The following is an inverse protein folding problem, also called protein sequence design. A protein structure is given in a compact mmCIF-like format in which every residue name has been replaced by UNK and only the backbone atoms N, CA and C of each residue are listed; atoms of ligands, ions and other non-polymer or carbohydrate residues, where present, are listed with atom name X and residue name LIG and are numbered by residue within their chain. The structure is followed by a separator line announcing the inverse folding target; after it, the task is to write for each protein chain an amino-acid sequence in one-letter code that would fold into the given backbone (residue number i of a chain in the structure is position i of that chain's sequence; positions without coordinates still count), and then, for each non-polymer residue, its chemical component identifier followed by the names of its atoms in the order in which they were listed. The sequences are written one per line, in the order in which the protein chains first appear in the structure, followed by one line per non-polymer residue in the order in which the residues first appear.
data_IF_426908081210
#
_entry.id   IF_426908081210
#
_cell.length_a   1.000
_cell.length_b   1.000
_cell.length_c   1.000
_cell.angle_alpha   90.00
_cell.angle_beta   90.00
_cell.angle_gamma   90.00
#
_symmetry.space_group_name_H-M   'P 1'
#
loop_
_entity.id
_entity.type
_entity.pdbx_description
1 polymer ?
#
# COMPACT_ATOMS: atom_id res chain seq x y z
N UNK A 1 -13.88 14.74 14.24
CA UNK A 1 -12.55 13.94 13.23
C UNK A 1 -12.71 12.49 13.19
N UNK A 2 -12.88 11.75 12.61
CA UNK A 2 -12.80 10.29 12.40
C UNK A 2 -11.43 9.77 13.20
N UNK A 3 -11.03 8.54 13.59
CA UNK A 3 -9.69 8.67 14.22
C UNK A 3 -8.76 7.51 12.77
N UNK A 4 -7.86 8.13 12.48
CA UNK A 4 -7.15 7.49 11.12
C UNK A 4 -7.16 5.78 11.11
N UNK A 5 -7.26 5.58 9.74
CA UNK A 5 -6.80 3.99 9.55
C UNK A 5 -5.49 4.11 9.21
N UNK A 6 -4.94 2.86 9.72
CA UNK A 6 -2.84 2.55 8.69
C UNK A 6 -3.51 2.00 7.80
N UNK A 7 -3.56 2.30 6.34
CA UNK A 7 -3.41 1.06 5.07
C UNK A 7 -1.76 0.74 5.01
N UNK A 8 -1.67 -0.70 5.31
CA UNK A 8 -0.15 -0.68 4.46
C UNK A 8 -0.61 -1.69 3.30
N UNK A 9 -0.04 -0.97 1.94
CA UNK A 9 0.13 -1.13 0.76
C UNK A 9 0.52 -2.40 0.43
N UNK A 10 0.46 -3.84 0.06
CA UNK A 10 0.76 -4.67 -0.47
C UNK A 10 1.94 -4.94 -0.31
N UNK A 11 2.08 -5.21 1.52
CA UNK A 11 3.62 -6.15 1.86
C UNK A 11 3.95 -7.25 1.75
N UNK A 12 3.89 -7.43 0.67
CA UNK A 12 4.34 -8.83 0.09
C UNK A 12 5.46 -9.41 -0.25
N UNK A 13 5.75 -11.00 -0.42
CA UNK A 13 6.81 -11.16 -0.97
C UNK A 13 7.10 -10.87 -2.58
N UNK A 14 6.52 -10.62 -3.27
CA UNK A 14 6.59 -10.39 -5.06
C UNK A 14 7.23 -8.54 -4.71
N UNK A 15 6.83 -8.31 -3.96
CA UNK A 15 7.16 -6.29 -4.02
C UNK A 15 8.44 -6.25 -2.86
N UNK A 16 8.44 -7.10 -2.12
CA UNK A 16 9.74 -6.61 -0.94
C UNK A 16 10.69 -7.50 -1.10
N UNK A 17 10.93 -8.87 -1.76
CA UNK A 17 12.03 -9.98 -1.39
C UNK A 17 12.92 -9.30 -2.36
N UNK A 18 13.97 -9.45 -2.01
CA UNK A 18 15.85 -9.19 -2.87
C UNK A 18 15.52 -9.58 -3.73
N UNK A 19 15.31 -11.14 -4.56
CA UNK A 19 15.04 -11.88 -5.35
C UNK A 19 13.84 -11.98 -5.81
N UNK A 20 13.21 -11.27 -5.86
CA UNK A 20 11.86 -10.93 -6.85
C UNK A 20 12.16 -9.84 -8.07
N UNK A 21 12.03 -9.87 -8.97
CA UNK A 21 12.10 -9.03 -10.46
C UNK A 21 11.61 -7.51 -9.95
N UNK A 22 10.42 -7.71 -8.85
CA UNK A 22 9.85 -6.15 -8.56
C UNK A 22 10.13 -6.00 -7.15
N UNK A 23 11.00 -6.57 -6.62
CA UNK A 23 11.40 -6.30 -5.07
C UNK A 23 11.91 -4.88 -4.83
N UNK A 24 11.30 -4.17 -3.75
CA UNK A 24 11.86 -3.01 -3.81
C UNK A 24 13.59 -2.67 -3.05
N UNK A 25 14.43 -2.28 -3.41
CA UNK A 25 15.35 -2.02 -2.49
C UNK A 25 15.24 -1.11 -1.41
N UNK A 26 14.47 -0.53 -1.36
CA UNK A 26 13.95 0.55 0.03
C UNK A 26 12.93 -0.28 0.88
N UNK A 27 12.13 -1.42 0.85
CA UNK A 27 11.84 -2.35 1.30
C UNK A 27 12.47 -2.10 2.90
N UNK A 28 13.45 -2.28 3.28
CA UNK A 28 14.07 -2.50 4.54
C UNK A 28 13.45 -1.35 5.84
N UNK A 29 14.16 -0.37 5.25
CA UNK A 29 13.75 1.07 5.83
C UNK A 29 12.19 1.12 6.02
N UNK A 30 11.51 0.85 5.15
CA UNK A 30 9.71 0.69 5.04
C UNK A 30 9.20 -0.31 6.23
N UNK A 31 9.74 -0.86 6.06
CA UNK A 31 9.20 -2.20 6.87
C UNK A 31 9.89 -1.65 8.38
N UNK A 32 10.68 -1.09 8.95
CA UNK A 32 10.91 -1.20 10.51
C UNK A 32 10.08 0.36 10.73
N UNK A 33 9.85 1.29 9.90
CA UNK A 33 8.86 2.16 10.23
C UNK A 33 7.65 1.74 10.24
N UNK A 34 6.96 1.17 9.60
CA UNK A 34 5.64 0.07 9.42
C UNK A 34 5.77 -0.52 10.72
N UNK A 35 6.64 -1.50 11.23
CA UNK A 35 6.58 -1.94 12.90
C UNK A 35 6.30 -1.22 13.42
N UNK A 36 6.70 0.04 13.60
CA UNK A 36 6.89 0.54 14.85
C UNK A 36 5.50 1.61 14.67
N UNK A 37 4.92 1.94 13.70
CA UNK A 37 3.71 2.53 13.39
C UNK A 37 2.18 1.48 13.50
N UNK A 38 2.02 -0.28 13.65
CA UNK A 38 1.21 -1.01 13.64
C UNK A 38 0.63 -1.19 14.81
N UNK A 39 1.49 -1.16 16.24
CA UNK A 39 0.98 -0.93 17.57
C UNK A 39 0.03 -0.11 17.81
N UNK A 40 0.25 1.50 17.33
CA UNK A 40 -0.84 2.52 17.26
C UNK A 40 -2.04 2.66 16.46
N UNK A 41 -2.17 1.96 15.84
CA UNK A 41 -3.05 1.53 14.79
C UNK A 41 -3.92 0.57 14.77
N UNK A 42 -3.85 -0.47 16.13
CA UNK A 42 -4.64 -1.51 16.73
C UNK A 42 -6.16 -1.55 16.13
N UNK A 43 -6.82 -2.55 15.93
CA UNK A 43 -8.01 -2.57 15.22
C UNK A 43 -8.52 -1.73 14.10
N UNK A 44 -7.64 -1.14 13.69
CA UNK A 44 -7.60 -0.05 12.49
C UNK A 44 -6.86 0.01 11.80
N UNK A 45 -6.43 -1.40 11.28
CA UNK A 45 -5.22 -1.66 10.22
C UNK A 45 -6.00 -2.29 8.86
N UNK A 46 -6.03 -1.63 8.02
CA UNK A 46 -6.01 -2.16 6.46
C UNK A 46 -4.84 -2.82 6.12
N UNK A 47 -4.16 -3.99 5.17
CA UNK A 47 -3.68 -4.78 4.87
C UNK A 47 -3.90 -5.13 3.15
N UNK A 48 -3.32 -4.27 2.32
CA UNK A 48 -3.66 -4.57 1.09
C UNK A 48 -2.82 -5.81 0.36
N UNK A 49 -3.31 -6.77 -0.34
CA UNK A 49 -2.63 -7.30 -1.39
C UNK A 49 -2.85 -7.14 -2.88
N UNK A 50 -1.68 -6.99 -3.82
CA UNK A 50 -2.18 -7.46 -5.45
C UNK A 50 -2.55 -8.90 -5.24
N UNK A 51 -3.12 -9.36 -6.21
CA UNK A 51 -3.50 -10.30 -6.14
C UNK A 51 -4.03 -10.71 -8.14
N UNK A 52 -2.82 -11.46 -8.66
CA UNK A 52 -2.81 -11.30 -10.42
C UNK A 52 -3.94 -11.27 -10.64
N UNK A 53 -5.02 -10.70 -11.76
CA UNK A 53 -6.61 -11.22 -12.48
C UNK A 53 -6.43 -12.50 -12.90
N UNK A 54 -7.33 -13.26 -12.57
CA UNK A 54 -7.71 -14.63 -13.35
C UNK A 54 -7.73 -14.60 -14.75
N UNK A 55 -6.76 -15.74 -15.48
CA UNK A 55 -7.41 -15.39 -16.95
C UNK A 55 -8.05 -15.40 -17.81
N UNK A 56 -9.51 -15.47 -17.06
CA UNK A 56 -10.93 -15.03 -17.53
C UNK A 56 -11.55 -13.77 -17.32
N UNK A 57 -10.22 -13.17 -16.63
CA UNK A 57 -10.95 -11.91 -15.99
C UNK A 57 -10.12 -10.84 -16.73
N UNK A 58 -8.82 -10.92 -17.49
CA UNK A 58 -8.36 -10.00 -17.59
C UNK A 58 -8.56 -8.84 -18.84
N UNK A 59 -9.15 -7.56 -18.80
CA UNK A 59 -9.87 -6.93 -19.48
C UNK A 59 -8.90 -5.93 -19.84
N UNK A 60 -9.04 -5.52 -21.47
CA UNK A 60 -8.36 -4.60 -21.76
C UNK A 60 -6.62 -4.66 -21.99
N UNK A 61 -6.26 -3.86 -21.49
CA UNK A 61 -4.31 -3.98 -21.31
C UNK A 61 -3.29 -5.10 -20.50
N UNK A 62 -4.89 -5.56 -19.13
CA UNK A 62 -4.06 -6.67 -18.30
C UNK A 62 -3.69 -8.18 -19.21
N UNK A 63 -4.55 -8.34 -20.14
CA UNK A 63 -3.86 -9.92 -21.06
C UNK A 63 -2.37 -9.36 -21.28
N UNK A 64 -1.76 -8.46 -21.65
CA UNK A 64 -0.86 -7.82 -22.37
C UNK A 64 0.22 -7.38 -21.16
N UNK A 65 0.04 -7.04 -20.13
CA UNK A 65 0.61 -6.64 -18.91
C UNK A 65 1.23 -8.17 -18.42
N UNK A 66 0.30 -9.00 -18.08
CA UNK A 66 0.64 -10.26 -17.85
C UNK A 66 1.11 -11.13 -18.59
N UNK A 67 1.13 -10.97 -20.09
CA UNK A 67 2.02 -11.59 -20.66
C UNK A 67 3.40 -11.17 -20.84
N UNK A 68 3.90 -9.69 -20.11
CA UNK A 68 4.74 -8.81 -19.83
C UNK A 68 5.36 -9.48 -18.79
N UNK A 69 5.19 -9.77 -18.15
CA UNK A 69 5.38 -9.84 -16.71
C UNK A 69 5.27 -11.48 -16.31
N UNK A 70 5.24 -12.82 -17.08
CA UNK A 70 5.15 -14.24 -17.22
C UNK A 70 5.40 -14.86 -15.10
N UNK A 71 6.74 -14.00 -14.57
CA UNK A 71 6.72 -14.72 -13.43
C UNK A 71 5.81 -14.16 -12.05
N UNK A 72 4.93 -12.74 -12.91
CA UNK A 72 3.93 -12.98 -12.01
C UNK A 72 2.62 -13.12 -11.97
N UNK A 73 2.47 -13.80 -13.02
CA UNK A 73 1.27 -14.80 -13.82
C UNK A 73 1.42 -15.79 -12.87
N UNK A 74 0.80 -16.37 -12.05
CA UNK A 74 0.74 -17.74 -11.13
C UNK A 74 -0.62 -17.93 -10.42
N UNK A 75 -0.77 -18.73 -9.96
CA UNK A 75 -1.88 -19.10 -8.66
C UNK A 75 -1.65 -17.78 -7.55
N UNK A 76 -2.93 -17.48 -7.23
CA UNK A 76 -3.97 -16.75 -6.33
C UNK A 76 -2.80 -16.93 -4.94
N UNK A 77 -2.72 -18.42 -4.55
CA UNK A 77 -1.72 -19.09 -3.67
C UNK A 77 -0.94 -19.33 -3.61
N UNK A 78 -0.11 -19.08 -4.29
CA UNK A 78 1.12 -19.22 -4.61
C UNK A 78 1.90 -18.47 -3.71
N UNK A 79 2.81 -19.10 -3.18
CA UNK A 79 4.02 -17.91 -1.51
C UNK A 79 4.60 -16.94 -2.14
N UNK A 80 4.86 -16.67 -3.74
CA UNK A 80 5.06 -14.92 -3.85
C UNK A 80 4.13 -13.90 -3.39
N UNK A 81 2.59 -14.33 -3.15
CA UNK A 81 1.92 -13.61 -2.56
C UNK A 81 1.42 -13.50 -1.43
N UNK A 82 2.03 -14.14 -0.68
CA UNK A 82 1.82 -14.20 0.72
C UNK A 82 2.49 -12.82 1.48
N UNK A 83 2.04 -12.03 2.76
CA UNK A 83 2.48 -11.11 3.47
C UNK A 83 3.47 -11.75 3.68
N UNK A 84 4.57 -10.25 4.06
CA UNK A 84 5.68 -10.43 5.09
C UNK A 84 4.92 -10.33 6.30
N UNK A 85 6.40 -11.32 7.26
CA UNK A 85 5.75 -11.54 8.32
C UNK A 85 5.63 -9.98 9.68
N UNK A 86 5.85 -8.93 8.91
CA UNK A 86 5.84 -7.71 9.70
C UNK A 86 4.59 -7.81 10.15
N UNK A 87 3.71 -7.71 9.18
CA UNK A 87 2.52 -7.71 9.45
C UNK A 87 1.21 -8.56 9.91
N UNK A 88 2.27 -9.60 10.13
CA UNK A 88 1.16 -11.12 10.87
C UNK A 88 0.66 -10.26 12.02
N UNK A 89 1.97 -10.09 12.83
CA UNK A 89 1.11 -10.05 14.43
C UNK A 89 -0.68 -8.44 14.05
N UNK A 90 -0.38 -8.16 13.32
CA UNK A 90 -1.27 -7.13 13.03
C UNK A 90 -2.91 -8.08 12.52
N UNK A 91 -2.43 -8.92 11.50
CA UNK A 91 -3.56 -9.33 11.27
C UNK A 91 -4.30 -10.63 12.17
N UNK A 92 -3.22 -11.28 13.27
CA UNK A 92 -4.03 -11.85 14.25
C UNK A 92 -4.70 -10.82 15.15
N UNK A 93 -4.54 -9.55 15.15
CA UNK A 93 -4.78 -8.95 16.26
C UNK A 93 -5.74 -7.92 15.73
N UNK A 94 -6.47 -8.77 14.32
CA UNK A 94 -7.56 -8.30 13.94
C UNK A 94 -7.65 -6.99 12.73
N UNK A 95 -6.30 -7.06 11.91
CA UNK A 95 -6.05 -6.15 10.84
C UNK A 95 -7.22 -6.50 9.97
N UNK A 96 -7.87 -5.76 8.91
CA UNK A 96 -8.24 -5.94 7.65
C UNK A 96 -7.55 -6.56 6.56
N UNK A 97 -7.76 -7.56 5.80
CA UNK A 97 -6.54 -8.15 4.44
C UNK A 97 -7.82 -8.14 3.64
N UNK A 98 -7.59 -7.34 2.44
CA UNK A 98 -8.15 -6.84 1.17
C UNK A 98 -7.17 -7.07 0.19
N UNK A 99 -7.68 -7.64 -0.64
CA UNK A 99 -7.31 -8.38 -1.82
C UNK A 99 -7.63 -7.62 -3.31
N UNK A 100 -7.10 -7.26 -4.04
CA UNK A 100 -7.14 -6.46 -5.56
C UNK A 100 -6.40 -7.09 -6.93
N UNK A 101 -6.98 -7.13 -7.73
CA UNK A 101 -6.22 -7.47 -9.51
C UNK A 101 -5.54 -6.55 -9.75
N UNK A 102 -5.63 -4.92 -9.01
CA UNK A 102 -5.42 -3.46 -9.79
C UNK A 102 -4.02 -2.90 -9.07
N UNK A 103 -3.75 -2.16 -9.71
CA UNK A 103 -2.94 -1.31 -8.85
C UNK A 103 -2.95 -0.95 -7.48
N UNK A 104 -4.28 0.06 -7.75
CA UNK A 104 -5.26 1.02 -7.05
C UNK A 104 -5.79 0.09 -6.33
N UNK A 105 -6.05 0.46 -4.92
CA UNK A 105 -7.04 -0.24 -3.69
C UNK A 105 -8.20 0.97 -3.08
N UNK A 106 -7.94 1.95 -3.57
CA UNK A 106 -9.03 2.81 -2.88
C UNK A 106 -10.73 2.09 -2.94
N UNK A 107 -10.79 1.03 -3.92
CA UNK A 107 -12.50 1.00 -4.01
C UNK A 107 -12.80 -0.77 -2.79
N UNK A 108 -11.57 -1.27 -2.32
CA UNK A 108 -11.44 -2.06 -1.29
C UNK A 108 -11.28 -1.14 0.06
N UNK A 109 -10.82 -0.24 0.33
CA UNK A 109 -10.54 0.30 1.34
C UNK A 109 -11.98 1.19 1.75
N UNK A 110 -12.35 1.87 0.47
CA UNK A 110 -13.65 2.69 1.01
C UNK A 110 -14.54 1.73 1.42
N UNK A 111 -14.47 0.38 0.92
CA UNK A 111 -15.32 -0.85 1.63
C UNK A 111 -15.54 -1.19 3.28
N UNK A 112 -14.40 -0.76 3.53
CA UNK A 112 -13.88 -1.18 4.71
C UNK A 112 -14.35 0.61 5.56
N UNK A 113 -13.71 1.36 5.32
CA UNK A 113 -13.73 2.88 6.09
C UNK A 113 -14.63 3.64 6.25
N UNK A 114 -15.80 3.20 5.19
CA UNK A 114 -17.01 4.19 4.39
C UNK A 114 -16.07 5.54 3.97
N UNK A 115 -16.90 6.46 3.72
CA UNK A 115 -16.99 7.12 2.83
C UNK A 115 -15.65 8.67 3.39
N UNK A 116 -15.12 9.53 2.66
CA UNK A 116 -14.00 10.56 3.30
C UNK A 116 -13.31 10.15 4.50
N UNK A 117 -12.85 8.78 4.66
CA UNK A 117 -12.04 8.37 6.41
C UNK A 117 -10.32 9.15 5.42
N UNK A 118 -9.61 9.13 7.21
CA UNK A 118 -8.47 9.79 7.38
C UNK A 118 -7.87 8.55 6.84
N UNK A 119 -6.42 8.37 6.29
CA UNK A 119 -6.02 7.57 6.44
C UNK A 119 -4.35 8.06 5.96
N UNK A 120 -3.62 6.97 7.02
CA UNK A 120 -2.28 7.27 7.11
C UNK A 120 -2.12 6.03 6.28
N UNK A 121 -1.22 6.16 5.42
CA UNK A 121 -0.92 5.17 3.82
C UNK A 121 0.82 5.07 4.17
N UNK A 122 1.47 3.49 3.80
CA UNK A 122 2.64 3.14 3.79
C UNK A 122 2.35 1.84 2.93
N UNK A 123 3.54 1.42 2.41
CA UNK A 123 3.60 0.26 1.83
C UNK A 123 4.53 0.04 0.51
N UNK A 124 4.55 -0.42 -0.30
CA UNK A 124 5.05 -0.65 -1.35
C UNK A 124 4.30 -0.86 -2.78
N UNK A 125 4.35 -0.95 -4.24
CA UNK A 125 5.15 0.48 -4.65
C UNK A 125 4.95 1.84 -4.28
N UNK A 126 6.07 3.06 -3.64
CA UNK A 126 5.42 4.36 -4.13
C UNK A 126 5.27 4.74 -5.09
N UNK A 127 5.47 4.65 -6.24
CA UNK A 127 5.48 4.89 -7.62
C UNK A 127 4.38 4.38 -8.25
N UNK A 128 3.92 3.25 -7.83
CA UNK A 128 2.90 2.47 -8.83
C UNK A 128 2.03 1.90 -7.58
N UNK A 129 1.33 1.43 -6.73
CA UNK A 129 0.41 0.64 -6.05
C UNK A 129 -0.23 1.90 -5.19
N UNK A 130 1.02 2.25 -4.36
CA UNK A 130 0.70 3.71 -3.24
C UNK A 130 -0.11 5.02 -3.86
N UNK A 131 0.79 5.27 -5.02
CA UNK A 131 0.24 6.54 -5.77
C UNK A 131 -1.04 6.27 -6.16
N UNK A 132 -1.46 4.82 -7.06
CA UNK A 132 -2.23 4.50 -7.62
C UNK A 132 -3.52 4.39 -6.56
N UNK A 133 -3.29 4.44 -5.05
CA UNK A 133 -4.23 4.34 -4.26
C UNK A 133 -4.75 5.77 -3.57
N UNK A 134 -3.70 6.81 -3.77
CA UNK A 134 -3.76 7.96 -2.94
C UNK A 134 -4.86 8.92 -3.79
N UNK A 135 -4.42 8.91 -5.12
CA UNK A 135 -4.74 9.75 -5.79
C UNK A 135 -6.20 9.58 -5.85
N UNK A 136 -6.93 8.91 -6.68
CA UNK A 136 -8.16 8.30 -6.23
C UNK A 136 -9.05 8.65 -5.21
N UNK A 137 -8.29 8.24 -4.40
CA UNK A 137 -9.02 8.11 -2.20
C UNK A 137 -8.79 9.63 -2.21
N UNK A 138 -8.12 10.79 -2.58
CA UNK A 138 -7.95 12.00 -2.40
C UNK A 138 -9.17 12.63 -3.08
N UNK A 139 -9.42 12.68 -4.10
CA UNK A 139 -10.36 12.51 -5.41
C UNK A 139 -11.65 12.72 -4.86
N UNK A 140 -11.83 11.25 -4.22
CA UNK A 140 -12.99 11.07 -3.83
C UNK A 140 -13.46 11.51 -2.35
N UNK A 141 -12.35 12.50 -1.97
CA UNK A 141 -12.89 13.40 -0.47
C UNK A 141 -12.18 12.46 0.79
N UNK A 142 -10.89 11.70 0.72
CA UNK A 142 -10.29 11.12 2.24
C UNK A 142 -9.28 11.78 2.45
N UNK A 143 -8.91 12.12 3.79
CA UNK A 143 -7.92 13.05 4.18
C UNK A 143 -6.31 12.40 4.56
N UNK A 144 -5.57 12.30 3.26
CA UNK A 144 -4.55 11.63 3.62
C UNK A 144 -3.40 11.97 4.18
N UNK A 145 -2.58 10.83 4.97
CA UNK A 145 -1.05 11.30 5.09
C UNK A 145 -0.34 10.17 4.59
N UNK A 146 0.41 10.57 3.73
CA UNK A 146 1.59 9.72 3.18
C UNK A 146 3.13 9.32 3.90
N UNK A 147 3.38 8.48 4.45
CA UNK A 147 4.17 8.48 5.25
C UNK A 147 5.52 8.03 4.80
N UNK A 148 6.47 9.04 4.40
CA UNK A 148 7.54 9.36 3.27
C UNK A 148 8.43 7.97 3.51
N UNK A 149 8.83 7.84 4.76
CA UNK A 149 9.70 7.01 5.11
C UNK A 149 9.49 5.53 5.71
N UNK A 150 7.78 5.21 5.70
CA UNK A 150 7.44 3.92 5.56
C UNK A 150 6.79 3.62 4.31
N UNK A 151 7.32 3.84 3.08
CA UNK A 151 6.85 3.96 2.26
C UNK A 151 7.74 3.91 0.94
N UNK A 152 7.76 2.02 0.07
CA UNK A 152 9.49 2.01 -0.60
C UNK A 152 8.88 2.13 -1.86
N UNK A 153 9.73 2.72 -2.91
CA UNK A 153 9.09 3.12 -4.61
C UNK A 153 10.09 1.84 -4.54
N UNK A 154 9.87 1.53 -6.66
CA UNK A 154 10.97 0.85 -7.35
C UNK A 154 12.29 1.03 -7.29
N UNK A 155 12.47 2.44 -7.41
CA UNK A 155 13.80 3.00 -6.90
C UNK A 155 13.66 4.21 -6.14
N UNK A 156 15.27 4.57 -5.93
CA UNK A 156 15.11 6.01 -5.37
C UNK A 156 14.35 7.30 -6.12
N UNK A 157 14.67 7.67 -7.17
CA UNK A 157 14.26 8.63 -8.15
C UNK A 157 13.00 8.25 -8.28
N UNK A 158 12.63 6.73 -8.37
CA UNK A 158 10.67 7.07 -8.76
C UNK A 158 10.13 7.41 -7.55
N UNK A 159 10.67 6.55 -6.41
CA UNK A 159 9.72 6.59 -4.82
C UNK A 159 10.21 8.58 -4.82
N UNK A 160 11.17 9.40 -5.21
CA UNK A 160 11.16 10.93 -4.98
C UNK A 160 10.23 11.36 -6.19
N UNK A 161 10.22 10.99 -7.04
CA UNK A 161 8.67 11.91 -8.09
C UNK A 161 7.40 11.25 -8.51
N UNK A 162 6.97 10.23 -7.58
CA UNK A 162 5.70 10.20 -6.76
C UNK A 162 5.77 10.94 -5.75
N UNK A 163 6.37 11.05 -4.51
CA UNK A 163 6.30 11.55 -3.47
C UNK A 163 6.42 12.86 -4.18
N UNK A 164 6.87 13.98 -4.89
CA UNK A 164 6.83 15.44 -5.49
C UNK A 164 5.36 15.03 -6.13
N UNK A 165 4.59 14.46 -6.94
CA UNK A 165 3.88 14.33 -7.10
C UNK A 165 2.29 14.33 -5.94
N UNK A 166 2.53 13.27 -5.33
CA UNK A 166 1.46 13.82 -3.97
C UNK A 166 1.11 14.68 -3.50
N UNK A 167 2.86 15.39 -2.91
CA UNK A 167 3.02 16.47 -2.39
C UNK A 167 2.26 18.05 -3.40
N UNK A 168 1.53 17.85 -3.89
CA UNK A 168 0.60 18.58 -5.35
C UNK A 168 -0.43 18.52 -4.86
N UNK A 169 -0.97 18.16 -4.01
CA UNK A 169 -2.21 17.52 -3.73
C UNK A 169 -3.14 18.33 -1.95
N UNK A 170 -2.35 19.39 -1.40
CA UNK A 170 -2.83 19.81 0.18
C UNK A 170 -3.97 20.35 0.05
N UNK A 171 -5.03 20.04 1.16
CA UNK A 171 -4.50 19.78 1.76
C UNK A 171 -5.31 17.94 2.02
N UNK A 172 -5.52 17.60 0.82
CA UNK A 172 -6.67 16.43 0.77
C UNK A 172 -4.58 15.16 0.94
N UNK A 173 -3.91 15.76 0.49
CA UNK A 173 -2.64 14.71 0.90
C UNK A 173 -1.27 15.12 1.43
N UNK A 174 -1.48 14.81 2.42
CA UNK A 174 -0.31 15.50 3.21
C UNK A 174 1.16 14.50 3.47
N UNK A 175 2.42 14.71 3.16
CA UNK A 175 3.29 13.70 3.47
C UNK A 175 4.29 14.15 4.69
N UNK A 176 4.24 13.07 5.45
CA UNK A 176 4.61 13.18 7.02
C UNK A 176 5.77 11.92 7.22
N UNK A 177 6.62 12.03 8.47
CA UNK A 177 7.40 11.06 8.66
C UNK A 177 6.48 9.99 9.40
N UNK A 178 7.31 9.11 10.02
CA UNK A 178 6.93 7.99 10.57
C UNK A 178 6.55 8.80 12.67
N UNK A 179 7.93 9.41 12.66
CA UNK A 179 7.98 10.54 13.56
C UNK A 179 6.69 11.69 13.96
N UNK A 180 6.51 11.65 12.58
CA UNK A 180 5.01 12.94 12.84
C UNK A 180 3.98 12.42 13.03
N UNK A 181 3.55 11.25 12.88
CA UNK A 181 2.33 10.34 12.73
C UNK A 181 2.63 10.06 14.21
N UNK A 182 3.70 9.54 14.90
CA UNK A 182 3.87 9.13 16.19
C UNK A 182 3.57 10.20 17.48
N UNK A 183 4.12 11.71 16.87
CA UNK A 183 3.55 12.59 17.71
C UNK A 183 2.75 13.12 17.45
N UNK A 184 2.14 12.83 16.67
CA UNK A 184 0.22 13.40 16.44
C UNK A 184 -0.32 12.81 17.86
N UNK A 185 -1.55 13.85 18.06
CA UNK A 185 -2.58 12.99 19.10
C UNK A 185 -3.40 12.23 17.69
N UNK A 186 -3.83 10.98 18.32
CA UNK A 186 -4.90 10.20 17.95
C UNK A 186 -6.13 11.00 18.11
#
# INVERSE_FOLDING_TARGET
VSEPWLVVIDPQRIFAAPDSEWGSPLWPGAEANIATLLPRFSGRTIITRWVPPAPGRREGSWSAYMAAWPFADRDPADPLFDVLDVVRPAIQGGAVVVDAPTFGKWEQIVAVTGPAPHLVVTGVATDCCVISTVLPAADAGATISVVTDACAGSSLEHQQAALTVMGLYPPQVDLRTTEDILRSPV
#
